data_IF_959626773380
#
_entry.id   IF_959626773380
#
_cell.length_a   1.000
_cell.length_b   1.000
_cell.length_c   1.000
_cell.angle_alpha   90.00
_cell.angle_beta   90.00
_cell.angle_gamma   90.00
#
_symmetry.space_group_name_H-M   'P 1'
#
loop_
_entity.id
_entity.type
_entity.pdbx_description
1 polymer ?
#
# COMPACT_ATOMS: atom_id res chain seq x y z
N UNK A 1 21.20 -5.23 -8.30
CA UNK A 1 20.35 -3.81 -8.75
C UNK A 1 19.33 -4.31 -9.34
N UNK A 2 17.96 -4.44 -8.94
CA UNK A 2 16.78 -4.66 -9.41
C UNK A 2 16.97 -3.85 -11.34
N UNK A 3 17.29 -2.24 -10.97
CA UNK A 3 17.59 -1.84 -12.31
C UNK A 3 18.44 -2.00 -13.66
N UNK A 4 19.94 -2.27 -12.83
CA UNK A 4 20.25 -3.52 -13.76
C UNK A 4 19.55 -4.88 -14.53
N UNK A 5 18.95 -5.95 -14.03
CA UNK A 5 18.57 -7.02 -13.95
C UNK A 5 17.43 -6.34 -14.76
N UNK A 6 16.55 -5.09 -14.78
CA UNK A 6 15.33 -4.69 -15.96
C UNK A 6 16.01 -4.13 -17.02
N UNK A 7 17.17 -3.65 -17.32
CA UNK A 7 17.83 -3.33 -17.78
C UNK A 7 18.28 -4.33 -18.99
N UNK A 8 18.66 -5.70 -18.87
CA UNK A 8 19.48 -6.75 -18.81
C UNK A 8 17.59 -7.54 -19.49
N UNK A 9 16.85 -7.52 -19.35
CA UNK A 9 15.85 -7.85 -19.18
C UNK A 9 15.57 -9.69 -18.66
N UNK A 10 16.27 -9.52 -17.59
CA UNK A 10 16.32 -10.57 -16.64
C UNK A 10 15.09 -11.07 -15.47
N UNK A 11 14.10 -9.83 -15.94
CA UNK A 11 13.09 -9.56 -14.80
C UNK A 11 12.72 -11.00 -14.68
N UNK A 12 12.35 -11.83 -13.29
CA UNK A 12 11.89 -13.10 -13.31
C UNK A 12 10.19 -12.90 -13.86
N UNK A 13 9.74 -13.95 -14.33
CA UNK A 13 7.91 -14.38 -14.42
C UNK A 13 7.49 -14.08 -13.24
N UNK A 14 6.38 -13.00 -13.37
CA UNK A 14 5.44 -12.87 -12.58
C UNK A 14 4.52 -12.36 -13.15
N UNK A 15 2.52 -12.54 -11.91
CA UNK A 15 1.66 -11.92 -12.56
C UNK A 15 1.58 -10.49 -11.72
N UNK A 16 2.05 -10.01 -10.97
CA UNK A 16 2.06 -9.26 -10.22
C UNK A 16 2.95 -8.53 -9.53
N UNK A 17 3.48 -7.21 -9.32
CA UNK A 17 4.31 -6.54 -8.89
C UNK A 17 4.20 -6.12 -7.40
N UNK A 18 4.82 -6.76 -6.30
CA UNK A 18 4.24 -6.55 -5.00
C UNK A 18 5.97 -6.26 -4.34
N UNK A 19 5.96 -4.83 -3.70
CA UNK A 19 7.15 -3.87 -3.05
C UNK A 19 7.12 -3.20 -2.59
N UNK A 20 7.83 -3.12 -1.32
CA UNK A 20 8.60 -1.73 -0.48
C UNK A 20 9.64 -1.00 -1.04
N UNK A 21 9.23 -0.26 -1.75
CA UNK A 21 11.17 0.36 -2.71
C UNK A 21 12.16 1.34 -1.62
N UNK A 22 13.05 1.78 -1.72
CA UNK A 22 13.83 2.33 -1.56
C UNK A 22 13.44 3.66 -1.73
N UNK A 23 13.30 4.39 -0.91
CA UNK A 23 12.66 6.05 -1.29
C UNK A 23 13.48 6.77 -1.48
N UNK A 24 14.92 6.27 -1.31
CA UNK A 24 15.96 8.01 -1.48
C UNK A 24 16.25 7.82 -3.29
N UNK A 25 16.56 8.81 -3.62
CA UNK A 25 16.96 9.82 -4.85
C UNK A 25 15.53 9.10 -5.77
N UNK A 26 15.82 9.21 -6.91
CA UNK A 26 15.38 8.76 -8.82
C UNK A 26 14.58 7.78 -8.37
N UNK A 27 14.54 6.25 -7.15
CA UNK A 27 14.18 5.15 -7.12
C UNK A 27 12.94 5.08 -7.42
N UNK A 28 12.12 5.67 -6.43
CA UNK A 28 10.04 6.35 -6.88
C UNK A 28 10.00 6.34 -8.23
N UNK A 29 10.76 6.83 -8.74
CA UNK A 29 9.84 8.17 -10.21
C UNK A 29 10.41 6.89 -11.22
N UNK A 30 11.73 5.76 -11.22
CA UNK A 30 12.16 4.88 -12.11
C UNK A 30 11.06 3.49 -11.64
N UNK A 31 10.78 3.20 -10.73
CA UNK A 31 10.25 2.16 -10.22
C UNK A 31 8.40 2.43 -10.67
N UNK A 32 7.90 3.56 -11.14
CA UNK A 32 6.49 3.97 -11.47
C UNK A 32 6.64 3.96 -13.03
N UNK A 33 7.72 4.32 -13.53
CA UNK A 33 8.05 3.92 -15.28
C UNK A 33 8.07 2.54 -15.33
N UNK A 34 8.93 1.91 -14.62
CA UNK A 34 8.54 -0.04 -14.78
C UNK A 34 7.49 -0.26 -14.51
N UNK A 35 6.92 -0.27 -13.71
CA UNK A 35 5.13 -0.41 -13.34
C UNK A 35 4.48 -0.51 -14.46
N UNK A 36 4.51 0.69 -15.35
CA UNK A 36 4.13 1.50 -16.69
C UNK A 36 4.45 0.53 -17.62
N UNK A 37 5.73 0.28 -17.94
CA UNK A 37 6.40 -0.45 -19.34
C UNK A 37 5.79 -1.98 -19.32
N UNK A 38 6.07 -2.38 -17.58
CA UNK A 38 5.83 -4.19 -17.39
C UNK A 38 4.19 -4.23 -17.59
N UNK A 39 3.56 -3.42 -17.93
CA UNK A 39 1.62 -3.65 -18.04
C UNK A 39 1.48 -4.66 -17.08
N UNK A 40 1.66 -4.72 -16.11
CA UNK A 40 1.07 -5.38 -14.78
C UNK A 40 0.68 -5.12 -13.73
N UNK A 41 -0.09 -5.08 -13.02
CA UNK A 41 -0.79 -5.31 -11.71
C UNK A 41 0.38 -5.29 -10.65
N UNK A 42 0.26 -3.90 -10.04
CA UNK A 42 1.58 -3.83 -8.61
C UNK A 42 1.04 -3.50 -7.80
N UNK A 43 1.36 -3.46 -6.35
CA UNK A 43 0.96 -3.00 -5.06
C UNK A 43 2.36 -2.11 -4.43
N UNK A 44 2.37 -1.31 -4.57
CA UNK A 44 3.42 -0.48 -3.73
C UNK A 44 2.89 -0.23 -2.45
N UNK A 45 3.75 -0.12 -1.63
CA UNK A 45 3.55 0.03 -0.31
C UNK A 45 4.93 1.53 -0.15
N UNK A 46 4.45 2.80 0.11
CA UNK A 46 5.44 4.26 -0.38
C UNK A 46 4.68 5.23 0.44
N UNK A 47 5.47 5.72 0.88
CA UNK A 47 4.97 7.23 1.62
C UNK A 47 4.13 7.83 0.95
N UNK A 48 2.94 8.65 1.82
CA UNK A 48 1.69 9.19 0.74
C UNK A 48 2.10 10.60 -0.05
N UNK A 49 3.66 10.84 0.11
CA UNK A 49 3.93 12.12 -0.51
C UNK A 49 4.22 12.07 -1.72
N UNK A 50 4.43 11.03 -2.36
CA UNK A 50 4.57 10.41 -3.72
C UNK A 50 4.05 10.44 -4.74
N UNK A 51 2.55 10.71 -4.53
CA UNK A 51 1.38 10.56 -5.31
C UNK A 51 0.78 12.39 -5.78
N UNK A 52 2.06 13.05 -4.72
CA UNK A 52 1.95 14.40 -5.36
C UNK A 52 2.77 15.03 -6.11
N UNK A 53 3.71 14.18 -6.47
CA UNK A 53 5.25 14.76 -7.26
C UNK A 53 5.11 15.24 -8.36
N UNK A 54 5.72 16.02 -9.18
CA UNK A 54 5.65 16.72 -10.75
C UNK A 54 5.89 15.31 -11.33
N UNK A 55 6.65 14.39 -11.20
CA UNK A 55 6.72 13.50 -12.18
C UNK A 55 5.63 12.59 -11.83
N UNK A 56 5.10 12.22 -11.24
CA UNK A 56 4.54 10.81 -10.76
C UNK A 56 3.16 10.29 -11.73
N UNK A 57 2.61 11.48 -12.27
CA UNK A 57 1.56 11.52 -13.36
C UNK A 57 2.54 11.26 -14.59
N UNK A 58 3.44 11.71 -15.10
CA UNK A 58 3.98 11.27 -16.21
C UNK A 58 4.87 10.06 -15.97
N UNK A 59 5.49 9.70 -14.95
CA UNK A 59 6.26 8.65 -14.75
C UNK A 59 4.63 7.10 -14.84
N UNK A 60 3.39 7.60 -14.46
CA UNK A 60 2.71 6.43 -15.24
C UNK A 60 2.27 6.56 -16.49
N UNK A 61 3.05 7.71 -17.28
CA UNK A 61 2.36 7.64 -18.33
C UNK A 61 0.75 8.65 -18.29
N UNK A 62 0.78 9.71 -17.87
CA UNK A 62 -0.79 10.35 -17.76
C UNK A 62 -1.67 9.83 -17.25
N UNK A 63 -1.36 8.56 -16.53
CA UNK A 63 -2.61 7.99 -16.18
C UNK A 63 -2.43 7.17 -14.58
N UNK A 64 -2.40 8.42 -14.01
CA UNK A 64 -2.45 8.67 -11.99
C UNK A 64 -3.70 8.01 -11.40
N UNK A 65 -4.92 8.44 -12.77
CA UNK A 65 -6.39 8.31 -12.10
C UNK A 65 -6.54 6.51 -12.28
N UNK A 66 -6.03 5.77 -13.06
CA UNK A 66 -5.75 4.35 -12.63
C UNK A 66 -5.19 3.55 -11.42
N UNK A 67 -4.53 4.96 -10.47
CA UNK A 67 -4.06 3.85 -9.00
C UNK A 67 -5.00 4.32 -8.05
N UNK A 68 -5.37 3.46 -7.29
CA UNK A 68 -6.39 3.58 -6.46
C UNK A 68 -5.01 3.12 -5.04
N UNK A 69 -5.66 3.98 -3.57
CA UNK A 69 -4.96 4.23 -2.27
C UNK A 69 -5.68 3.37 -1.54
N UNK A 70 -4.90 2.16 -1.11
CA UNK A 70 -5.11 1.84 0.18
C UNK A 70 -4.48 2.19 1.38
N UNK A 71 -5.00 3.23 2.25
CA UNK A 71 -4.74 4.02 3.62
C UNK A 71 -5.28 2.58 4.86
N UNK A 72 -3.56 2.60 5.71
CA UNK A 72 -3.71 1.36 6.47
C UNK A 72 -4.41 2.58 7.61
N UNK A 73 -5.17 1.82 8.66
CA UNK A 73 -6.13 2.13 9.52
C UNK A 73 -4.72 2.77 10.76
N UNK A 74 -3.59 2.16 10.95
CA UNK A 74 -2.82 1.94 11.79
C UNK A 74 -1.37 2.51 10.87
N UNK A 75 -0.58 3.67 11.60
CA UNK A 75 0.92 3.51 10.73
C UNK A 75 1.51 2.31 10.72
N UNK A 76 2.05 2.09 9.27
CA UNK A 76 3.34 1.39 9.02
C UNK A 76 4.41 1.60 10.03
N UNK A 77 5.15 0.70 10.16
CA UNK A 77 6.74 1.13 11.00
C UNK A 77 7.85 -0.03 10.36
N UNK A 78 8.90 0.73 10.13
CA UNK A 78 10.10 -0.02 9.50
C UNK A 78 11.28 0.07 10.59
N UNK A 79 11.43 -1.39 10.51
CA UNK A 79 13.21 -1.45 11.33
C UNK A 79 13.97 -1.48 10.18
N UNK A 80 14.98 -0.67 11.15
CA UNK A 80 16.36 -0.46 10.87
C UNK A 80 17.32 -1.87 11.67
N UNK A 81 17.65 -2.52 11.11
CA UNK A 81 18.32 -3.51 11.64
C UNK A 81 19.59 -2.98 12.46
N UNK A 82 20.13 -3.83 13.43
CA UNK A 82 21.12 -3.66 14.69
C UNK A 82 22.37 -2.79 13.62
N UNK A 83 23.22 -2.07 14.22
CA UNK A 83 24.45 -1.78 13.55
C UNK A 83 24.40 -0.84 12.20
N UNK A 84 23.63 -0.82 11.48
CA UNK A 84 23.09 -0.03 10.41
C UNK A 84 23.15 1.63 10.74
N UNK A 85 22.70 1.93 11.88
CA UNK A 85 22.61 3.46 12.51
C UNK A 85 23.86 3.50 12.91
N UNK A 86 24.29 4.89 12.65
CA UNK A 86 25.17 5.62 13.55
C UNK A 86 24.70 6.02 14.56
N UNK A 87 25.81 5.58 15.90
CA UNK A 87 25.45 5.54 17.17
C UNK A 87 24.99 6.90 17.92
N UNK A 88 24.77 8.04 17.11
CA UNK A 88 23.95 9.45 17.46
C UNK A 88 22.81 9.77 16.95
N UNK A 89 22.25 8.70 16.18
CA UNK A 89 20.95 8.39 16.17
C UNK A 89 19.82 7.33 16.39
N UNK A 90 20.86 6.82 17.23
CA UNK A 90 19.79 5.74 17.82
C UNK A 90 19.26 6.10 19.38
N UNK A 91 17.65 6.15 19.23
CA UNK A 91 17.04 6.62 20.25
C UNK A 91 16.73 5.43 20.95
N UNK A 92 17.27 5.03 22.09
CA UNK A 92 16.93 4.08 23.09
C UNK A 92 15.47 3.49 22.92
N UNK A 93 14.44 4.39 23.16
CA UNK A 93 12.99 4.08 23.19
C UNK A 93 12.60 3.89 22.00
N UNK A 94 13.17 3.25 20.55
CA UNK A 94 12.92 2.88 19.64
C UNK A 94 13.73 1.52 19.45
N UNK A 95 14.41 1.24 20.57
CA UNK A 95 15.36 0.06 20.19
C UNK A 95 14.61 -1.33 21.09
N UNK A 96 14.32 -2.29 19.66
CA UNK A 96 14.33 -3.22 19.97
C UNK A 96 14.97 -4.61 19.76
N UNK A 97 14.18 -6.06 20.27
CA UNK A 97 15.01 -6.70 19.84
C UNK A 97 15.76 -7.08 18.34
N UNK A 98 14.60 -6.77 17.08
CA UNK A 98 14.28 -6.83 15.31
C UNK A 98 15.29 -5.14 15.47
N UNK A 99 15.91 -4.56 16.28
CA UNK A 99 16.56 -3.22 15.70
C UNK A 99 15.54 -1.77 16.12
N UNK A 100 16.16 -0.99 15.27
CA UNK A 100 15.36 0.43 15.68
C UNK A 100 14.16 0.68 14.99
N UNK A 101 13.06 0.79 15.65
CA UNK A 101 11.92 1.00 15.02
C UNK A 101 11.56 2.63 14.88
N UNK A 102 10.93 3.10 13.60
CA UNK A 102 11.44 4.06 12.78
C UNK A 102 10.09 4.42 12.26
N UNK A 103 9.13 5.50 12.18
CA UNK A 103 8.15 5.80 11.28
C UNK A 103 8.40 7.18 10.72
N UNK A 104 9.49 7.24 9.67
CA UNK A 104 9.58 8.52 9.46
C UNK A 104 8.46 8.88 8.01
N UNK A 105 7.67 7.89 7.74
CA UNK A 105 6.47 8.71 6.78
C UNK A 105 5.61 8.11 7.09
N UNK A 106 4.19 9.18 6.73
CA UNK A 106 2.78 7.95 6.63
C UNK A 106 3.06 7.33 5.29
N UNK A 107 2.49 6.32 5.10
CA UNK A 107 2.27 5.44 3.66
C UNK A 107 1.38 4.57 3.75
N UNK A 108 0.86 4.98 2.44
CA UNK A 108 -0.04 3.23 2.52
C UNK A 108 0.42 2.73 1.06
N UNK A 109 -0.56 2.01 0.62
CA UNK A 109 -0.72 1.38 -0.61
C UNK A 109 -1.08 1.79 -1.55
N UNK A 110 -0.47 1.76 -3.28
CA UNK A 110 -1.01 1.80 -4.29
C UNK A 110 -0.57 1.01 -4.77
N UNK A 111 -2.32 0.84 -5.60
CA UNK A 111 -2.79 -0.17 -6.63
C UNK A 111 -3.19 0.18 -7.47
N UNK A 112 -2.27 -0.27 -8.58
CA UNK A 112 -3.21 -0.26 -9.94
C UNK A 112 -3.31 -1.94 -10.51
N UNK A 113 -4.59 -2.47 -11.32
CA UNK A 113 -4.47 -3.42 -11.40
C UNK A 113 -4.74 -3.60 -12.86
N UNK A 114 -4.41 -2.87 -13.32
CA UNK A 114 -4.61 -2.49 -15.04
C UNK A 114 -3.92 -3.83 -15.29
N UNK A 115 -4.07 -4.37 -16.53
CA UNK A 115 -5.00 -4.36 -17.24
C UNK A 115 -6.01 -5.23 -16.78
N UNK A 116 -6.19 -6.17 -15.88
CA UNK A 116 -6.78 -7.38 -15.74
C UNK A 116 -8.18 -6.45 -14.99
N UNK A 117 -8.39 -5.60 -14.26
CA UNK A 117 -9.20 -4.77 -13.83
C UNK A 117 -9.18 -3.30 -13.67
N UNK A 118 -9.84 -2.31 -13.86
CA UNK A 118 -10.21 -1.54 -14.11
C UNK A 118 -10.59 -0.44 -12.93
N UNK A 119 -9.32 0.19 -12.09
CA UNK A 119 -9.99 1.09 -10.90
C UNK A 119 -11.65 1.27 -10.37
N UNK A 120 -12.32 1.62 -11.48
CA UNK A 120 -13.82 1.39 -11.47
C UNK A 120 -14.30 0.21 -11.38
N UNK A 121 -13.92 -0.42 -11.76
CA UNK A 121 -14.37 -2.53 -11.12
C UNK A 121 -13.67 -2.24 -9.59
N UNK A 122 -12.66 -2.21 -9.10
CA UNK A 122 -12.13 -2.65 -8.39
C UNK A 122 -13.19 -1.67 -7.05
N UNK A 123 -13.33 -0.34 -7.26
CA UNK A 123 -13.87 0.13 -6.51
C UNK A 123 -15.75 -0.37 -6.29
N UNK A 124 -15.96 -0.74 -7.17
CA UNK A 124 -17.29 -1.26 -7.49
C UNK A 124 -17.25 -2.56 -6.53
N UNK A 125 -16.85 -3.23 -6.96
CA UNK A 125 -16.28 -4.86 -6.27
C UNK A 125 -15.72 -4.40 -4.36
N UNK A 126 -15.70 -3.73 -4.40
CA UNK A 126 -15.08 -3.17 -2.59
C UNK A 126 -16.28 -2.89 -2.54
N UNK A 127 -17.25 -1.82 -2.79
CA UNK A 127 -18.33 -1.35 -2.74
C UNK A 127 -19.51 -2.38 -2.32
N UNK A 128 -19.39 -3.46 -3.03
CA UNK A 128 -20.10 -4.34 -2.91
C UNK A 128 -20.79 -5.06 -2.00
N UNK A 129 -21.79 -5.20 -1.35
CA UNK A 129 -22.02 -5.77 0.05
C UNK A 129 -21.90 -7.16 0.48
N UNK A 130 -22.52 -7.76 -0.78
CA UNK A 130 -21.91 -9.34 -0.74
C UNK A 130 -20.33 -9.49 -0.23
N UNK A 131 -19.16 -9.15 -1.14
CA UNK A 131 -18.17 -9.08 -1.19
C UNK A 131 -17.14 -8.47 0.28
N UNK A 132 -18.33 -7.34 0.84
CA UNK A 132 -17.92 -7.11 2.56
C UNK A 132 -18.18 -8.02 2.94
N UNK A 133 -19.52 -8.96 2.87
CA UNK A 133 -19.97 -10.24 4.22
C UNK A 133 -19.18 -11.14 4.24
N UNK A 134 -18.62 -11.52 3.27
CA UNK A 134 -17.56 -12.44 2.73
C UNK A 134 -15.78 -12.34 3.45
N UNK A 135 -15.57 -11.07 3.17
CA UNK A 135 -14.29 -10.76 3.83
C UNK A 135 -14.33 -10.71 5.50
N UNK A 136 -15.31 -10.29 5.64
CA UNK A 136 -16.13 -9.99 7.15
C UNK A 136 -16.03 -11.60 8.04
N UNK A 137 -16.28 -12.16 7.10
CA UNK A 137 -15.78 -14.17 7.70
C UNK A 137 -14.67 -14.60 7.33
N UNK A 138 -13.88 -14.20 6.29
CA UNK A 138 -12.53 -14.65 6.45
C UNK A 138 -11.63 -14.10 7.51
N UNK A 139 -11.98 -12.84 7.54
CA UNK A 139 -10.78 -12.51 9.06
C UNK A 139 -11.67 -12.28 10.38
N UNK A 140 -12.80 -13.24 10.49
CA UNK A 140 -13.46 -13.91 11.57
C UNK A 140 -13.14 -15.69 11.69
N UNK A 141 -11.94 -16.04 10.78
CA UNK A 141 -12.18 -17.21 11.37
C UNK A 141 -11.04 -17.55 11.82
N UNK A 142 -11.33 -18.22 13.05
CA UNK A 142 -10.58 -18.18 14.67
C UNK A 142 -9.63 -19.00 13.89
N UNK A 143 -8.83 -19.07 14.53
CA UNK A 143 -7.35 -20.30 14.21
C UNK A 143 -8.12 -21.24 14.85
N UNK A 144 -7.33 -22.44 13.87
CA UNK A 144 -8.37 -24.01 14.69
C UNK A 144 -8.37 -24.35 15.48
N UNK A 145 -9.36 -24.08 16.22
CA UNK A 145 -9.87 -25.00 17.60
C UNK A 145 -11.57 -25.24 17.01
N UNK A 146 -11.48 -26.44 17.40
CA UNK A 146 -12.87 -26.92 17.15
C UNK A 146 -13.55 -26.18 18.33
N UNK A 147 -15.34 -26.55 18.53
CA UNK A 147 -16.74 -26.22 19.20
C UNK A 147 -16.82 -25.49 19.88
N UNK A 148 -17.80 -24.73 19.29
CA UNK A 148 -18.88 -24.25 19.94
C UNK A 148 -19.75 -23.21 19.17
N UNK A 149 -21.01 -22.92 19.08
CA UNK A 149 -22.03 -22.24 18.71
C UNK A 149 -22.94 -21.37 19.34
N UNK A 150 -23.36 -20.84 18.54
CA UNK A 150 -24.35 -20.09 18.74
C UNK A 150 -24.58 -18.52 19.14
N UNK A 151 -25.15 -17.29 18.05
CA UNK A 151 -26.36 -16.38 19.03
C UNK A 151 -25.70 -15.20 19.40
N UNK A 152 -25.30 -14.11 18.83
CA UNK A 152 -24.99 -13.07 19.87
C UNK A 152 -25.31 -11.82 18.34
N UNK A 153 -27.15 -11.74 18.87
CA UNK A 153 -27.49 -10.34 18.98
C UNK A 153 -26.81 -9.20 17.81
N UNK A 154 -28.23 -8.76 17.10
CA UNK A 154 -27.99 -7.64 16.31
C UNK A 154 -28.03 -6.34 16.66
N UNK A 155 -26.80 -6.29 17.67
CA UNK A 155 -26.55 -4.66 18.24
C UNK A 155 -24.78 -4.84 18.23
N UNK A 156 -23.97 -4.08 17.31
CA UNK A 156 -22.89 -3.56 17.42
C UNK A 156 -23.16 -2.91 15.49
N UNK A 157 -23.97 -1.65 15.93
CA UNK A 157 -23.71 -1.37 14.13
C UNK A 157 -23.36 -0.39 14.30
N UNK A 158 -21.47 -0.34 14.56
CA UNK A 158 -21.12 0.98 14.59
C UNK A 158 -19.85 0.96 13.11
N UNK A 159 -20.93 1.97 12.83
CA UNK A 159 -20.24 2.94 11.63
C UNK A 159 -18.98 3.04 11.11
N UNK A 160 -18.40 2.20 10.03
CA UNK A 160 -17.02 2.22 9.48
C UNK A 160 -16.72 3.41 8.18
N UNK A 161 -15.78 4.42 8.36
CA UNK A 161 -15.92 5.26 7.28
C UNK A 161 -15.33 4.66 5.94
N UNK A 162 -16.30 4.91 4.73
CA UNK A 162 -15.90 4.23 3.25
C UNK A 162 -14.24 4.09 2.87
N UNK A 163 -13.91 4.06 1.72
CA UNK A 163 -12.72 3.70 1.15
C UNK A 163 -12.87 5.50 0.41
N UNK A 164 -12.85 6.25 1.21
CA UNK A 164 -12.75 7.44 0.05
C UNK A 164 -12.01 7.57 -1.26
N UNK A 165 -13.08 8.10 -2.04
CA UNK A 165 -12.23 8.52 -3.24
C UNK A 165 -11.55 9.38 -2.83
N UNK A 166 -10.45 9.76 -3.02
CA UNK A 166 -9.72 11.07 -3.23
C UNK A 166 -9.24 11.36 -4.47
N UNK A 167 -10.52 12.11 -5.17
CA UNK A 167 -10.07 12.63 -6.43
C UNK A 167 -8.89 13.47 -5.78
N UNK A 168 -7.43 13.78 -6.06
CA UNK A 168 -6.92 14.42 -5.26
C UNK A 168 -6.94 15.99 -6.48
N UNK A 169 -7.88 16.69 -6.23
CA UNK A 169 -7.71 18.14 -7.07
C UNK A 169 -6.46 18.87 -6.75
N UNK A 170 -5.92 19.14 -7.96
CA UNK A 170 -4.53 20.01 -7.78
C UNK A 170 -4.34 21.11 -7.11
N UNK A 171 -5.10 21.45 -5.91
CA UNK A 171 -5.36 22.75 -5.60
C UNK A 171 -6.28 23.20 -4.03
N UNK A 172 -6.03 21.66 -3.81
CA UNK A 172 -6.75 21.53 -2.21
C UNK A 172 -5.73 20.60 -1.15
N UNK A 173 -4.79 21.66 -0.60
CA UNK A 173 -3.94 20.91 0.88
C UNK A 173 -5.04 19.92 1.53
N UNK A 174 -4.71 18.77 1.81
CA UNK A 174 -5.26 17.48 2.05
C UNK A 174 -5.40 18.40 3.67
N UNK A 175 -6.57 18.05 4.37
CA UNK A 175 -6.33 17.77 6.40
C UNK A 175 -5.77 16.78 6.55
N UNK A 176 -5.22 17.14 7.72
CA UNK A 176 -4.59 16.20 8.32
C UNK A 176 -5.30 15.66 9.20
N UNK A 177 -5.77 14.64 9.28
CA UNK A 177 -6.37 13.49 10.80
C UNK A 177 -5.54 12.47 11.12
#
# INVERSE_FOLDING_TARGET
DFYAVNEEGRVPKHDVLLTNPPYSGEHVEYLLRFCRSNAKPFLLLMPNYFCSKDFYDDALGGTSQSVLYLCPRKRYFYWTPKGLRTRSKVQSQHAGEGGNRTSPFISFWYIDLSPLMSAKALMRWWQDPLTRSEFFRVSCLPSFSLLSAFLLSSSQRTQYPLMQEYTLNHNTKAPII
#
